data_IF_417000150014
#
_entry.id   IF_417000150014
#
_cell.length_a   1.000
_cell.length_b   1.000
_cell.length_c   1.000
_cell.angle_alpha   90.00
_cell.angle_beta   90.00
_cell.angle_gamma   90.00
#
_symmetry.space_group_name_H-M   'P 1'
#
loop_
_entity.id
_entity.type
_entity.pdbx_description
1 polymer ?
#
# COMPACT_ATOMS: atom_id res chain seq x y z
N UNK A 1 48.54 4.42 55.08
CA UNK A 1 48.23 2.54 55.45
C UNK A 1 47.04 2.19 54.95
N UNK A 2 47.22 1.34 54.06
CA UNK A 2 46.33 0.37 53.56
C UNK A 2 44.79 0.21 53.39
N UNK A 3 44.01 0.58 52.20
CA UNK A 3 44.56 -1.02 51.16
C UNK A 3 42.84 -1.67 51.60
N UNK A 4 42.37 -1.78 49.99
CA UNK A 4 41.67 -2.64 49.37
C UNK A 4 40.74 -4.22 50.14
N UNK A 5 39.52 -4.87 49.94
CA UNK A 5 39.16 -5.69 49.78
C UNK A 5 37.81 -6.31 49.86
N UNK A 6 37.49 -6.85 48.09
CA UNK A 6 36.58 -7.76 48.27
C UNK A 6 35.16 -8.25 48.57
N UNK A 7 34.28 -8.81 48.00
CA UNK A 7 34.32 -9.37 46.57
C UNK A 7 33.01 -10.66 47.20
N UNK A 8 32.36 -10.74 46.53
CA UNK A 8 31.01 -11.98 45.54
C UNK A 8 30.59 -13.20 46.64
N UNK A 9 29.11 -13.04 45.79
CA UNK A 9 28.37 -13.87 45.66
C UNK A 9 27.64 -15.31 46.23
N UNK A 10 26.42 -15.63 46.57
CA UNK A 10 25.78 -16.93 46.29
C UNK A 10 24.73 -17.04 47.01
N UNK A 11 23.74 -16.95 46.61
CA UNK A 11 23.05 -17.99 45.74
C UNK A 11 21.77 -19.04 46.33
N UNK A 12 20.43 -19.10 46.11
CA UNK A 12 19.62 -19.81 45.99
C UNK A 12 18.47 -19.32 45.21
N UNK A 13 18.09 -19.57 44.05
CA UNK A 13 17.33 -20.85 43.15
C UNK A 13 15.63 -20.85 43.85
N UNK A 14 14.84 -20.58 42.71
CA UNK A 14 14.57 -21.27 41.19
C UNK A 14 13.93 -20.35 40.40
N UNK A 15 13.95 -20.54 39.03
CA UNK A 15 12.98 -21.58 38.04
C UNK A 15 12.26 -20.36 37.19
N UNK A 16 12.33 -19.32 35.98
CA UNK A 16 11.69 -18.73 35.70
C UNK A 16 12.05 -19.77 34.37
N UNK A 17 11.22 -20.39 33.67
CA UNK A 17 11.18 -21.03 32.69
C UNK A 17 11.92 -20.10 31.16
N UNK A 18 13.30 -19.97 30.82
CA UNK A 18 13.05 -19.81 29.27
C UNK A 18 12.98 -20.74 27.68
N UNK A 19 12.32 -19.92 27.26
CA UNK A 19 11.50 -20.99 25.73
C UNK A 19 11.83 -20.34 25.09
N UNK A 20 12.79 -19.75 24.26
CA UNK A 20 12.90 -19.65 22.55
C UNK A 20 12.19 -18.07 22.65
N UNK A 21 12.49 -17.17 22.82
CA UNK A 21 12.91 -15.88 21.66
C UNK A 21 14.02 -16.29 20.52
N UNK A 22 12.93 -16.98 19.69
CA UNK A 22 13.67 -17.08 18.19
C UNK A 22 14.03 -15.87 17.86
N UNK A 23 15.09 -15.14 17.61
CA UNK A 23 15.47 -14.08 16.94
C UNK A 23 15.67 -14.69 15.47
N UNK A 24 14.71 -14.36 15.11
CA UNK A 24 14.43 -14.50 13.22
C UNK A 24 15.11 -13.49 12.72
N UNK A 25 16.00 -13.49 11.87
CA UNK A 25 16.66 -12.65 11.01
C UNK A 25 15.77 -11.63 10.47
N UNK A 26 15.82 -10.53 10.69
CA UNK A 26 15.04 -9.28 9.67
C UNK A 26 15.63 -9.38 8.14
N UNK A 27 15.61 -10.49 7.90
CA UNK A 27 16.18 -11.01 6.42
C UNK A 27 15.16 -11.64 5.73
N UNK A 28 14.26 -10.94 4.92
CA UNK A 28 12.96 -11.30 4.55
C UNK A 28 12.97 -9.51 3.30
N UNK A 29 13.69 -9.63 2.27
CA UNK A 29 13.62 -9.21 1.03
C UNK A 29 12.32 -8.42 0.59
N UNK A 30 12.15 -7.17 1.12
CA UNK A 30 10.83 -6.47 0.65
C UNK A 30 10.74 -6.44 -0.82
N UNK A 31 9.30 -7.74 -1.35
CA UNK A 31 9.25 -8.06 -2.34
C UNK A 31 7.53 -7.79 -2.50
N UNK A 32 7.53 -6.61 -3.39
CA UNK A 32 6.34 -6.11 -4.28
C UNK A 32 4.98 -6.40 -3.69
N UNK A 33 4.74 -5.32 -3.34
CA UNK A 33 3.78 -4.62 -3.14
C UNK A 33 3.56 -4.17 -4.43
N UNK A 34 2.03 -4.20 -5.37
CA UNK A 34 1.81 -3.43 -6.46
C UNK A 34 0.06 -3.24 -6.86
N UNK A 35 -0.39 -2.08 -6.59
CA UNK A 35 -1.75 -2.02 -6.65
C UNK A 35 -1.50 -2.28 -8.11
N UNK A 36 -1.72 -3.54 -8.90
CA UNK A 36 -2.32 -3.57 -10.25
C UNK A 36 -1.22 -3.13 -11.43
N UNK A 37 -0.69 -4.13 -11.89
CA UNK A 37 -0.48 -4.00 -13.05
C UNK A 37 1.08 -4.75 -13.80
N UNK A 38 0.60 -6.00 -14.91
CA UNK A 38 1.37 -6.67 -15.45
C UNK A 38 2.22 -5.73 -16.59
N UNK A 39 3.44 -5.36 -16.90
CA UNK A 39 4.01 -4.25 -18.06
C UNK A 39 4.61 -5.06 -18.95
N UNK A 40 4.07 -4.97 -19.96
CA UNK A 40 4.46 -5.14 -21.67
C UNK A 40 5.29 -3.45 -22.23
N UNK A 41 6.75 -3.39 -21.65
CA UNK A 41 7.26 -2.42 -22.96
C UNK A 41 7.36 -2.46 -24.11
N UNK A 42 7.24 -2.39 -24.84
CA UNK A 42 6.93 -2.32 -26.17
C UNK A 42 7.38 -1.12 -27.54
N UNK A 43 8.62 -1.17 -28.19
CA UNK A 43 8.83 0.40 -28.57
C UNK A 43 7.67 0.47 -30.08
N UNK A 44 7.40 1.72 -30.02
CA UNK A 44 6.36 1.92 -31.08
C UNK A 44 7.19 2.33 -32.58
N UNK A 45 6.70 1.52 -33.45
CA UNK A 45 7.20 1.99 -35.05
C UNK A 45 6.06 2.12 -35.27
N UNK A 46 5.62 2.99 -36.42
CA UNK A 46 4.36 3.68 -36.71
C UNK A 46 3.66 2.68 -37.28
N UNK A 47 2.18 2.73 -37.17
CA UNK A 47 1.24 1.25 -37.27
C UNK A 47 0.10 1.95 -38.14
N UNK A 48 0.23 1.16 -39.60
CA UNK A 48 -0.53 1.00 -40.82
C UNK A 48 -2.27 0.57 -40.10
N UNK A 49 -3.10 0.75 -41.36
CA UNK A 49 -4.93 0.74 -40.89
C UNK A 49 -5.54 -0.76 -39.93
N UNK A 50 -4.11 -1.96 -40.58
CA UNK A 50 -4.94 -3.19 -40.26
C UNK A 50 -4.13 -3.01 -38.80
N UNK A 51 -3.24 -2.02 -38.43
CA UNK A 51 -2.50 -2.48 -36.68
C UNK A 51 -4.19 -1.46 -36.32
N UNK A 52 -4.64 -0.42 -36.90
CA UNK A 52 -5.65 -0.12 -35.89
C UNK A 52 -6.74 -0.55 -35.93
N UNK A 53 -7.18 -1.61 -36.50
CA UNK A 53 -7.95 -2.46 -36.21
C UNK A 53 -7.92 -3.86 -35.17
N UNK A 54 -6.58 -4.18 -35.35
CA UNK A 54 -6.10 -5.24 -34.27
C UNK A 54 -5.89 -4.43 -32.58
N UNK A 55 -5.34 -3.10 -32.65
CA UNK A 55 -5.60 -2.26 -32.02
C UNK A 55 -7.28 -2.36 -30.99
N UNK A 56 -7.81 -2.19 -31.61
CA UNK A 56 -9.26 -1.77 -31.30
C UNK A 56 -9.94 -3.39 -31.33
N UNK A 57 -9.42 -4.13 -31.74
CA UNK A 57 -10.13 -5.50 -30.85
C UNK A 57 -9.43 -5.58 -29.71
N UNK A 58 -7.91 -5.81 -29.92
CA UNK A 58 -7.25 -5.78 -28.48
C UNK A 58 -7.34 -4.98 -27.27
N UNK A 59 -8.06 -3.95 -27.17
CA UNK A 59 -8.62 -3.27 -26.74
C UNK A 59 -9.84 -3.33 -25.70
N UNK A 60 -11.03 -4.24 -26.68
CA UNK A 60 -12.28 -4.49 -26.42
C UNK A 60 -12.14 -5.78 -25.79
N UNK A 61 -10.81 -6.71 -26.19
CA UNK A 61 -10.91 -8.10 -25.75
C UNK A 61 -10.43 -8.12 -24.27
N UNK A 62 -9.36 -6.59 -24.06
CA UNK A 62 -9.02 -6.62 -22.89
C UNK A 62 -9.78 -5.89 -21.73
N UNK A 63 -11.00 -5.24 -22.61
CA UNK A 63 -11.78 -4.49 -21.31
C UNK A 63 -12.91 -5.30 -21.07
N UNK A 64 -13.43 -6.80 -21.96
CA UNK A 64 -13.83 -8.00 -21.69
C UNK A 64 -13.23 -8.93 -20.93
N UNK A 65 -12.20 -9.23 -21.00
CA UNK A 65 -11.44 -9.87 -20.13
C UNK A 65 -11.27 -8.88 -18.32
N UNK A 66 -11.13 -7.26 -18.41
CA UNK A 66 -10.97 -6.94 -16.86
C UNK A 66 -12.45 -6.73 -16.22
N UNK A 67 -13.11 -7.14 -17.35
CA UNK A 67 -14.66 -6.38 -16.78
C UNK A 67 -15.15 -8.27 -15.90
N UNK A 68 -14.98 -9.65 -16.75
CA UNK A 68 -14.61 -10.77 -15.83
C UNK A 68 -14.28 -10.86 -14.80
N UNK A 69 -12.91 -10.51 -14.81
CA UNK A 69 -11.89 -10.32 -13.36
C UNK A 69 -12.72 -9.74 -12.14
N UNK A 70 -13.34 -8.73 -12.46
CA UNK A 70 -14.65 -7.72 -11.69
C UNK A 70 -15.41 -8.25 -11.09
N UNK A 71 -15.87 -9.40 -11.67
CA UNK A 71 -17.28 -10.35 -11.88
C UNK A 71 -17.47 -10.67 -10.37
N UNK A 72 -18.16 -9.98 -9.12
CA UNK A 72 -18.45 -10.79 -7.82
C UNK A 72 -17.87 -9.42 -6.97
N UNK A 73 -16.52 -9.03 -7.23
CA UNK A 73 -15.50 -7.97 -6.21
C UNK A 73 -17.04 -7.12 -5.88
N UNK A 74 -17.09 -7.29 -4.43
CA UNK A 74 -17.87 -6.77 -3.80
C UNK A 74 -16.81 -5.24 -2.66
N UNK A 75 -17.08 -4.15 -2.07
CA UNK A 75 -16.27 -3.50 -1.11
C UNK A 75 -17.52 -3.08 -0.34
N UNK A 76 -16.59 -3.13 1.08
CA UNK A 76 -17.30 -2.82 2.29
C UNK A 76 -16.48 -2.40 3.51
N UNK A 77 -17.06 -1.65 3.93
CA UNK A 77 -16.30 -0.73 5.08
C UNK A 77 -15.89 -2.78 6.72
N UNK A 78 -14.47 -2.47 6.92
CA UNK A 78 -14.33 -3.09 8.04
C UNK A 78 -15.00 -3.30 9.06
N UNK A 79 -15.38 -3.97 10.04
CA UNK A 79 -15.99 -4.27 11.63
C UNK A 79 -15.11 -4.64 12.39
N UNK A 80 -15.07 -4.23 13.77
CA UNK A 80 -14.81 -4.73 14.90
C UNK A 80 -14.29 -6.62 14.49
N UNK A 81 -15.51 -7.30 14.18
CA UNK A 81 -15.20 -8.30 14.18
C UNK A 81 -14.85 -9.28 12.70
N UNK A 82 -14.28 -8.47 11.74
CA UNK A 82 -13.24 -9.00 10.69
C UNK A 82 -11.97 -8.94 11.19
N UNK A 83 -11.14 -10.63 10.83
CA UNK A 83 -9.71 -10.23 11.08
C UNK A 83 -9.28 -9.04 10.00
N UNK A 84 -7.99 -8.91 10.48
CA UNK A 84 -7.35 -7.71 9.91
C UNK A 84 -6.73 -8.50 9.45
N UNK A 85 -6.36 -7.69 7.84
CA UNK A 85 -5.76 -8.95 6.57
C UNK A 85 -4.55 -8.15 6.71
N UNK A 86 -3.79 -8.65 7.99
CA UNK A 86 -2.15 -8.90 8.10
C UNK A 86 -1.26 -8.57 7.03
N UNK A 87 -1.30 -9.36 6.30
CA UNK A 87 -0.25 -9.73 5.11
C UNK A 87 -0.57 -8.48 3.77
N UNK A 88 -1.77 -8.16 3.35
CA UNK A 88 -1.79 -7.33 2.63
C UNK A 88 -1.24 -5.59 2.80
N UNK A 89 -1.71 -5.66 4.77
CA UNK A 89 -1.29 -4.15 5.10
C UNK A 89 0.36 -4.21 5.47
N UNK A 90 0.72 -5.05 5.51
CA UNK A 90 2.61 -5.74 5.45
C UNK A 90 3.05 -5.57 3.84
N UNK A 91 2.15 -5.31 3.03
CA UNK A 91 2.44 -5.01 1.79
C UNK A 91 3.08 -4.12 1.30
N UNK A 92 2.17 -2.81 1.79
CA UNK A 92 1.96 -1.91 1.54
C UNK A 92 2.73 -0.52 2.49
N UNK A 93 2.67 -1.20 3.79
CA UNK A 93 3.55 -0.71 4.41
C UNK A 93 4.87 -1.16 6.18
N UNK A 94 5.20 -0.66 6.42
CA UNK A 94 5.97 -0.44 7.26
C UNK A 94 5.88 -1.83 8.83
N UNK A 95 6.25 -1.70 9.75
CA UNK A 95 6.07 -2.57 11.25
C UNK A 95 4.98 -2.05 11.57
N UNK A 96 4.07 -3.19 12.08
CA UNK A 96 2.93 -3.22 12.78
C UNK A 96 2.24 -1.87 13.99
N UNK A 97 3.30 -1.15 14.88
CA UNK A 97 3.13 -0.39 15.56
C UNK A 97 2.26 0.77 14.60
N UNK A 98 3.18 0.90 13.42
CA UNK A 98 2.85 2.34 12.39
C UNK A 98 1.65 2.00 11.99
N UNK A 99 1.04 0.79 11.49
CA UNK A 99 -0.01 0.36 11.09
C UNK A 99 -0.89 0.09 11.74
N UNK A 100 -1.28 -0.18 12.97
CA UNK A 100 -2.05 0.19 13.88
C UNK A 100 -2.67 1.72 14.40
N UNK A 101 -1.63 2.49 14.29
CA UNK A 101 -2.08 3.85 14.64
C UNK A 101 -3.30 4.69 13.48
N UNK A 102 -3.10 4.27 12.16
CA UNK A 102 -3.95 4.27 10.84
C UNK A 102 -5.35 3.49 10.71
N UNK A 103 -5.19 2.39 11.44
CA UNK A 103 -6.10 1.57 11.25
C UNK A 103 -7.00 2.10 12.51
N UNK A 104 -5.94 2.64 13.72
CA UNK A 104 -7.65 2.93 14.79
C UNK A 104 -8.49 4.34 14.44
N UNK A 105 -7.23 5.13 13.57
CA UNK A 105 -8.21 7.01 13.34
C UNK A 105 -8.21 6.97 11.98
N UNK A 106 -8.37 5.57 11.20
CA UNK A 106 -8.95 5.69 9.55
C UNK A 106 -10.08 4.60 9.53
N UNK A 107 -10.60 4.54 8.27
CA UNK A 107 -11.68 3.77 7.84
C UNK A 107 -10.86 2.64 6.61
N UNK A 108 -10.90 1.50 7.41
CA UNK A 108 -10.54 0.49 6.69
C UNK A 108 -11.69 -0.13 5.65
N UNK A 109 -11.51 -0.45 4.33
CA UNK A 109 -12.21 -0.91 3.50
C UNK A 109 -11.90 -2.28 3.17
N UNK A 110 -12.55 -3.77 3.06
CA UNK A 110 -12.14 -4.92 2.68
C UNK A 110 -12.61 -4.75 0.85
N UNK A 111 -12.15 -5.74 0.03
CA UNK A 111 -12.46 -5.65 -1.55
C UNK A 111 -12.76 -7.12 -1.15
N UNK A 112 -13.48 -8.06 -1.59
CA UNK A 112 -13.74 -9.02 -1.29
C UNK A 112 -14.51 -9.95 -2.66
N UNK A 113 -14.00 -11.40 -3.01
CA UNK A 113 -14.11 -11.75 -4.18
C UNK A 113 -14.37 -13.42 -3.88
N UNK A 114 -15.68 -13.87 -4.03
CA UNK A 114 -15.72 -15.12 -3.97
C UNK A 114 -15.34 -15.59 -2.32
N UNK A 115 -15.71 -14.64 -1.22
CA UNK A 115 -15.52 -15.18 -0.44
C UNK A 115 -14.46 -14.70 0.68
N UNK A 116 -13.59 -14.43 -0.15
CA UNK A 116 -12.41 -13.96 0.23
C UNK A 116 -11.98 -12.40 -0.06
N UNK A 117 -10.92 -11.68 1.26
CA UNK A 117 -10.56 -10.46 1.09
C UNK A 117 -9.29 -10.41 -0.17
N UNK A 118 -9.46 -10.03 -0.90
CA UNK A 118 -8.59 -10.31 -2.25
C UNK A 118 -8.00 -8.14 -2.22
N UNK A 119 -7.89 -7.69 -1.52
CA UNK A 119 -7.69 -6.97 -1.60
C UNK A 119 -7.82 -5.94 -0.85
N UNK A 120 -7.30 -4.62 0.00
CA UNK A 120 -7.84 -3.80 1.31
C UNK A 120 -7.52 -2.65 0.75
N UNK A 121 -7.69 -1.17 1.92
CA UNK A 121 -7.43 0.05 1.64
C UNK A 121 -7.90 0.55 3.17
N UNK A 122 -7.30 1.47 3.67
CA UNK A 122 -7.37 2.74 4.83
C UNK A 122 -7.47 3.87 4.25
N UNK A 123 -8.67 4.27 4.21
CA UNK A 123 -8.52 5.84 4.02
C UNK A 123 -8.80 7.08 5.45
N UNK A 124 -7.81 8.03 5.56
CA UNK A 124 -8.01 9.08 6.79
C UNK A 124 -8.09 10.19 6.78
N UNK A 125 -8.86 10.99 7.32
CA UNK A 125 -9.29 12.45 7.23
C UNK A 125 -7.93 13.11 7.61
N UNK A 126 -7.11 13.68 7.11
CA UNK A 126 -6.04 14.32 7.74
C UNK A 126 -5.90 15.97 7.85
N UNK A 127 -6.08 16.78 6.57
CA UNK A 127 -6.60 18.18 6.99
C UNK A 127 -7.50 18.68 6.54
N UNK A 128 -8.27 20.08 6.87
CA UNK A 128 -9.52 20.53 6.02
C UNK A 128 -9.69 20.17 4.51
N UNK A 129 -10.92 19.64 4.44
CA UNK A 129 -11.15 18.97 2.93
C UNK A 129 -10.16 18.12 2.47
N UNK A 130 -9.76 17.61 2.93
CA UNK A 130 -8.48 16.20 2.48
C UNK A 130 -8.74 15.35 3.00
N UNK A 131 -8.46 13.83 2.35
CA UNK A 131 -8.79 12.80 3.08
C UNK A 131 -7.12 11.96 2.20
N UNK A 132 -6.70 10.96 2.88
CA UNK A 132 -5.49 10.54 2.44
C UNK A 132 -5.47 9.32 2.54
N UNK A 133 -5.41 8.03 1.16
CA UNK A 133 -5.02 6.64 1.37
C UNK A 133 -3.95 6.36 1.89
N UNK A 134 -4.29 5.93 3.13
CA UNK A 134 -3.10 5.64 4.48
C UNK A 134 -2.32 4.16 3.90
N UNK A 135 -2.73 3.60 3.21
CA UNK A 135 -2.82 2.03 2.99
C UNK A 135 -3.71 1.54 1.79
N UNK A 136 -3.44 0.74 1.05
CA UNK A 136 -4.04 0.46 -0.08
C UNK A 136 -2.95 -0.95 -0.54
N UNK A 137 -4.19 -1.73 -0.68
CA UNK A 137 -3.17 -3.68 -1.29
C UNK A 137 -3.98 -4.49 -2.10
N UNK A 138 -3.44 -4.87 -2.88
CA UNK A 138 -4.04 -6.16 -3.87
C UNK A 138 -3.45 -7.20 -3.44
N UNK A 139 -4.17 -8.61 -3.23
CA UNK A 139 -3.67 -9.69 -2.88
C UNK A 139 -2.66 -10.14 -3.94
N UNK A 140 -1.10 -10.86 -4.40
CA UNK A 140 -0.17 -10.87 -5.31
C UNK A 140 -1.29 -11.44 -6.33
N UNK A 141 -1.83 -12.71 -6.38
CA UNK A 141 -2.38 -13.41 -6.65
C UNK A 141 -3.57 -12.95 -7.69
N UNK A 142 -4.00 -11.77 -7.41
CA UNK A 142 -5.26 -10.82 -8.03
C UNK A 142 -4.56 -9.83 -8.78
N UNK A 143 -3.70 -9.69 -8.58
CA UNK A 143 -3.25 -8.08 -9.35
C UNK A 143 -2.84 -8.47 -10.68
N UNK A 144 -3.24 -7.44 -11.26
CA UNK A 144 -3.51 -7.15 -12.92
C UNK A 144 -4.86 -7.30 -13.09
N UNK A 145 -5.59 -7.63 -12.50
CA UNK A 145 -6.87 -7.69 -12.42
C UNK A 145 -7.95 -6.81 -12.97
N UNK A 146 -7.23 -5.36 -12.31
CA UNK A 146 -8.28 -3.91 -12.15
C UNK A 146 -8.71 -3.83 -10.81
N UNK A 147 -8.58 -4.66 -9.79
CA UNK A 147 -9.16 -4.79 -8.65
C UNK A 147 -8.57 -3.72 -7.89
N UNK A 148 -6.91 -3.09 -7.89
CA UNK A 148 -6.56 -1.70 -7.38
C UNK A 148 -7.30 -0.63 -8.19
N UNK A 149 -7.56 -0.64 -8.77
CA UNK A 149 -7.99 0.51 -10.22
C UNK A 149 -9.95 0.82 -9.97
N UNK A 150 -10.21 -0.73 -9.36
CA UNK A 150 -11.56 -0.58 -8.82
C UNK A 150 -11.68 0.09 -7.26
N UNK A 151 -10.79 -0.03 -6.07
CA UNK A 151 -10.54 0.39 -5.32
C UNK A 151 -10.12 1.56 -5.02
N UNK A 152 -9.55 2.07 -6.37
CA UNK A 152 -8.53 3.77 -6.37
C UNK A 152 -9.85 4.56 -6.48
N UNK A 153 -10.62 4.11 -7.46
CA UNK A 153 -12.03 4.77 -7.48
C UNK A 153 -12.76 4.73 -6.63
N UNK A 154 -13.21 3.94 -6.11
CA UNK A 154 -13.93 3.67 -4.75
C UNK A 154 -13.38 4.66 -3.33
N UNK A 155 -12.24 4.77 -3.49
CA UNK A 155 -11.35 5.75 -2.34
C UNK A 155 -12.02 7.47 -2.63
N UNK A 156 -11.90 7.42 -4.26
CA UNK A 156 -12.13 8.84 -4.78
C UNK A 156 -13.70 9.17 -4.49
N UNK A 157 -14.39 8.26 -5.13
CA UNK A 157 -15.96 8.15 -4.44
C UNK A 157 -16.34 8.46 -3.16
N UNK A 158 -15.72 7.80 -2.38
CA UNK A 158 -15.62 7.92 -0.39
C UNK A 158 -15.59 9.23 -0.26
N UNK A 159 -14.19 9.64 -1.15
CA UNK A 159 -13.92 10.89 -0.44
C UNK A 159 -14.57 12.11 -0.63
N UNK A 160 -15.15 12.25 -1.80
CA UNK A 160 -16.06 12.69 -1.78
C UNK A 160 -17.48 13.11 -1.57
N UNK A 161 -17.97 11.81 -0.91
CA UNK A 161 -19.20 11.73 -0.40
C UNK A 161 -19.05 12.00 1.23
N UNK A 162 -17.47 12.03 1.33
CA UNK A 162 -17.26 12.58 2.90
C UNK A 162 -16.43 14.46 2.85
N UNK A 163 -17.42 14.89 1.58
CA UNK A 163 -17.08 16.31 1.74
C UNK A 163 -15.55 16.98 1.32
N UNK A 164 -14.89 15.81 0.97
CA UNK A 164 -13.05 16.28 0.26
C UNK A 164 -12.79 17.03 -0.73
N UNK A 165 -12.71 17.68 -0.76
CA UNK A 165 -11.71 18.61 -1.82
C UNK A 165 -10.64 18.15 -2.86
N UNK A 166 -9.78 17.22 -1.80
CA UNK A 166 -8.91 16.60 -1.95
C UNK A 166 -8.46 15.01 -1.37
N UNK A 167 -7.90 14.32 -2.20
CA UNK A 167 -7.53 13.06 -2.03
C UNK A 167 -5.87 13.16 -1.80
N UNK A 168 -5.15 12.86 -1.66
CA UNK A 168 -4.17 12.09 -1.08
C UNK A 168 -3.61 11.07 -1.57
N UNK A 169 -1.85 10.59 -1.41
CA UNK A 169 -1.32 9.32 -1.19
C UNK A 169 0.15 9.81 -0.88
N UNK A 170 0.90 8.69 -0.35
CA UNK A 170 1.84 8.83 -0.42
C UNK A 170 2.54 7.70 -0.69
N UNK A 171 3.66 7.63 -1.27
CA UNK A 171 4.36 6.40 -1.64
C UNK A 171 5.97 5.93 -1.88
N UNK A 172 6.73 5.72 -1.62
CA UNK A 172 8.51 5.52 -1.84
C UNK A 172 8.52 6.27 -3.10
N UNK A 173 9.56 6.77 -3.04
CA UNK A 173 10.79 7.54 -4.37
C UNK A 173 11.22 6.35 -5.15
N UNK A 174 11.03 4.80 -4.58
CA UNK A 174 11.59 3.67 -5.56
C UNK A 174 10.34 2.79 -6.04
N UNK A 175 9.55 3.43 -5.58
CA UNK A 175 7.74 2.48 -5.86
C UNK A 175 7.33 3.12 -7.02
N UNK A 176 8.73 3.07 -8.60
CA UNK A 176 7.99 3.63 -9.55
C UNK A 176 6.64 3.01 -10.16
N UNK A 177 6.17 1.62 -10.07
CA UNK A 177 4.91 1.28 -11.07
C UNK A 177 3.80 2.16 -9.74
N UNK A 178 3.72 2.12 -8.92
CA UNK A 178 2.61 3.25 -7.98
C UNK A 178 2.58 4.77 -7.81
N UNK A 179 3.85 5.16 -8.25
CA UNK A 179 4.26 6.80 -8.96
C UNK A 179 3.33 6.52 -10.37
N UNK A 180 3.44 5.65 -11.24
CA UNK A 180 2.90 5.65 -12.48
C UNK A 180 1.70 5.48 -12.62
N UNK A 181 0.77 4.24 -11.78
CA UNK A 181 -0.18 4.08 -11.38
C UNK A 181 -1.49 5.29 -10.91
N UNK A 182 -0.39 5.90 -10.27
CA UNK A 182 -1.42 6.94 -9.29
C UNK A 182 -1.80 8.53 -10.28
N UNK A 183 -0.25 8.23 -11.12
CA UNK A 183 -0.26 9.58 -12.47
C UNK A 183 -1.02 9.48 -13.26
N UNK A 184 -1.61 8.12 -13.65
CA UNK A 184 -2.44 7.37 -15.02
C UNK A 184 -3.59 7.97 -14.44
N UNK A 185 -4.23 7.68 -12.81
CA UNK A 185 -5.59 8.30 -12.26
C UNK A 185 -5.71 10.05 -11.86
N UNK A 186 -4.55 10.79 -12.22
CA UNK A 186 -4.71 11.82 -12.31
C UNK A 186 -4.34 12.78 -10.94
N UNK A 187 -3.53 12.15 -10.15
CA UNK A 187 -2.78 12.38 -9.15
C UNK A 187 -1.53 13.13 -9.82
N UNK A 188 -1.34 14.06 -8.64
CA UNK A 188 -0.22 15.43 -9.14
C UNK A 188 0.81 14.54 -8.13
N UNK A 189 1.85 15.11 -8.66
CA UNK A 189 3.11 14.91 -7.41
C UNK A 189 2.96 16.28 -6.61
N UNK A 190 3.20 16.36 -5.19
CA UNK A 190 3.14 18.05 -4.87
C UNK A 190 4.12 18.47 -3.75
N UNK A 191 5.02 16.99 -3.40
CA UNK A 191 6.72 17.59 -2.95
C UNK A 191 7.04 16.17 -2.55
N UNK A 192 7.75 16.18 -1.49
CA UNK A 192 8.66 15.41 -1.15
C UNK A 192 9.04 15.19 0.13
N UNK A 193 8.53 14.37 1.46
CA UNK A 193 9.22 14.41 2.37
C UNK A 193 10.87 13.74 2.33
N UNK A 194 11.80 14.45 2.23
CA UNK A 194 13.54 13.71 1.50
C UNK A 194 13.50 12.85 3.45
N UNK A 195 14.20 12.58 2.72
CA UNK A 195 14.95 11.07 4.31
C UNK A 195 13.44 10.21 5.63
N UNK A 196 11.89 10.61 4.89
CA UNK A 196 11.13 9.82 5.34
C UNK A 196 11.65 8.37 6.00
N UNK A 197 11.47 7.43 5.15
CA UNK A 197 12.14 5.96 5.50
C UNK A 197 13.43 5.93 6.90
N UNK A 198 14.60 6.98 5.83
CA UNK A 198 15.92 6.60 6.76
C UNK A 198 15.21 7.07 8.70
N UNK A 199 14.63 8.83 8.34
CA UNK A 199 14.43 8.71 10.06
C UNK A 199 13.24 7.89 10.99
N UNK A 200 12.53 6.91 9.58
CA UNK A 200 11.73 5.94 10.80
C UNK A 200 12.24 5.02 10.82
N UNK A 201 13.26 4.50 10.02
CA UNK A 201 13.88 3.30 9.90
C UNK A 201 15.25 3.07 10.75
N UNK A 202 16.27 4.21 10.75
CA UNK A 202 17.39 4.29 10.86
C UNK A 202 18.49 4.30 9.70
N UNK A 203 17.90 3.59 8.31
CA UNK A 203 18.41 3.12 7.39
C UNK A 203 18.06 3.30 6.15
N UNK A 204 18.13 3.20 5.09
CA UNK A 204 17.86 3.32 3.62
C UNK A 204 17.93 1.70 3.46
N UNK A 205 16.54 1.67 2.81
CA UNK A 205 16.55 -0.15 2.04
C UNK A 205 16.58 0.17 0.89
N UNK A 206 16.54 -0.85 -0.30
CA UNK A 206 16.92 -0.81 -1.72
C UNK A 206 15.52 -1.67 -2.25
N UNK A 207 14.92 -1.13 -2.99
CA UNK A 207 13.76 -1.95 -3.94
C UNK A 207 14.45 -1.37 -5.30
N UNK A 208 14.72 -2.71 -6.17
CA UNK A 208 14.67 -2.80 -7.45
C UNK A 208 16.00 -1.81 -8.01
N UNK A 209 17.35 -2.00 -6.73
CA UNK A 209 18.14 -1.28 -6.96
C UNK A 209 18.57 -0.06 -6.45
N UNK A 210 17.40 0.69 -6.89
CA UNK A 210 16.86 2.26 -5.95
C UNK A 210 16.95 2.27 -4.60
N UNK A 211 17.45 3.21 -3.72
CA UNK A 211 17.41 3.66 -2.49
C UNK A 211 15.70 4.13 -1.84
N UNK A 212 15.34 3.26 -1.03
CA UNK A 212 13.96 3.70 -0.54
C UNK A 212 14.22 4.92 0.50
N UNK A 213 14.22 5.93 -0.15
CA UNK A 213 14.89 7.31 1.32
C UNK A 213 13.69 8.05 1.65
N UNK A 214 12.85 8.48 0.71
CA UNK A 214 12.03 9.35 0.61
C UNK A 214 10.66 9.36 0.26
N UNK A 215 9.64 9.92 0.94
CA UNK A 215 8.43 9.64 0.62
C UNK A 215 7.41 10.60 -0.50
N UNK A 216 7.30 10.06 -1.90
CA UNK A 216 6.82 11.28 -2.45
C UNK A 216 5.35 11.09 -2.29
N UNK A 217 4.80 12.79 -1.95
CA UNK A 217 2.92 13.29 -2.24
C UNK A 217 2.56 13.38 -2.73
N UNK A 218 1.82 12.59 -3.23
CA UNK A 218 0.68 13.30 -4.07
C UNK A 218 -0.56 13.55 -3.82
N UNK A 219 -1.24 14.23 -4.66
CA UNK A 219 -3.06 14.46 -4.69
C UNK A 219 -3.50 14.41 -5.77
N UNK A 220 -4.91 14.59 -5.46
CA UNK A 220 -5.89 14.48 -7.02
C UNK A 220 -7.13 16.01 -6.30
N UNK A 221 -7.25 16.96 -7.60
CA UNK A 221 -8.78 17.32 -6.97
C UNK A 221 -9.45 16.60 -6.93
N UNK A 222 -10.93 16.39 -6.40
CA UNK A 222 -11.54 16.22 -6.83
C UNK A 222 -13.24 16.98 -6.79
N UNK A 223 -13.47 16.91 -8.21
CA UNK A 223 -14.69 17.49 -8.17
C UNK A 223 -15.58 17.75 -7.68
N UNK A 224 -16.16 18.63 -6.57
CA UNK A 224 -17.68 18.85 -5.88
C UNK A 224 -18.81 17.93 -6.25
N UNK A 225 -19.47 17.25 -5.75
CA UNK A 225 -20.32 16.63 -6.25
C UNK A 225 -21.39 17.60 -6.54
N UNK A 226 -22.06 17.64 -7.50
CA UNK A 226 -23.22 18.86 -7.57
C UNK A 226 -24.23 19.05 -6.61
N UNK A 227 -23.96 20.23 -5.59
CA UNK A 227 -25.21 19.69 -4.78
C UNK A 227 -27.11 19.42 -5.11
#
# INVERSE_FOLDING_TARGET
MKGCGHGVCSCVGRTVCSRGFHDRPLNRRWRMAFVDTAFPFSQRSGASGRELLLRTQNRVMQRNARNTHLKGLTMRRATPADAVPWPLLFDADGPRPEIEKYLLRGEQWLAEQAGEVVGQMVLMATRVDTWEIMNIAVAEAHKGQGIGTAMLKKAKALAKQRGAHRLEVGTGNSSLRELAFYQRFGFRIIGVDVDYFVRRWGKATKQNGIPLRDLVRMETVLSRAPG
#
